data_IF_397853978845
#
_entry.id   IF_397853978845
#
_cell.length_a   1.000
_cell.length_b   1.000
_cell.length_c   1.000
_cell.angle_alpha   90.00
_cell.angle_beta   90.00
_cell.angle_gamma   90.00
#
_symmetry.space_group_name_H-M   'P 1'
#
loop_
_entity.id
_entity.type
_entity.pdbx_description
1 polymer ?
#
# COMPACT_ATOMS: atom_id res chain seq x y z
N UNK A 1 5.23 19.13 7.53
CA UNK A 1 5.76 18.61 6.53
C UNK A 1 6.58 17.17 6.60
N UNK A 2 6.27 16.14 6.16
CA UNK A 2 6.83 14.55 6.31
C UNK A 2 7.83 14.95 5.23
N UNK A 3 9.36 14.40 5.45
CA UNK A 3 10.37 13.89 4.31
C UNK A 3 10.25 12.56 4.12
N UNK A 4 11.40 12.65 3.49
CA UNK A 4 11.86 11.33 2.89
C UNK A 4 12.18 10.88 4.17
N UNK A 5 12.94 11.26 5.30
CA UNK A 5 13.82 10.61 6.17
C UNK A 5 12.92 9.89 7.58
N UNK A 6 11.45 10.73 6.80
CA UNK A 6 10.10 10.08 8.27
C UNK A 6 9.95 8.72 7.55
N UNK A 7 9.66 8.60 6.50
CA UNK A 7 9.59 7.00 5.62
C UNK A 7 10.30 5.81 5.42
N UNK A 8 10.26 5.53 6.27
CA UNK A 8 11.13 4.08 6.42
C UNK A 8 10.47 2.96 6.91
N UNK A 9 10.64 1.26 6.87
CA UNK A 9 10.03 0.04 7.01
C UNK A 9 9.31 -0.20 6.64
N UNK A 10 8.03 -0.78 7.41
CA UNK A 10 6.88 -1.17 6.59
C UNK A 10 5.48 -0.21 6.00
N UNK A 11 5.29 -0.39 5.08
CA UNK A 11 4.40 1.04 4.30
C UNK A 11 2.98 -0.17 3.94
N UNK A 12 2.08 0.22 4.81
CA UNK A 12 0.95 -0.59 4.99
C UNK A 12 -0.26 0.02 4.49
N UNK A 13 -0.57 -1.05 2.89
CA UNK A 13 -1.67 -0.43 2.18
C UNK A 13 -2.90 -1.14 2.47
N UNK A 14 -3.50 -0.06 2.79
CA UNK A 14 -4.78 -0.22 3.42
C UNK A 14 -5.89 -1.14 2.81
N UNK A 15 -6.06 -2.28 2.99
CA UNK A 15 -8.05 -2.59 2.01
C UNK A 15 -9.25 -1.78 2.22
N UNK A 16 -9.71 -2.07 1.05
CA UNK A 16 -11.32 -1.25 1.23
C UNK A 16 -11.58 -1.78 2.07
N UNK A 17 -12.14 -1.26 3.41
CA UNK A 17 -13.14 -1.44 4.62
C UNK A 17 -14.68 -1.25 3.69
N UNK A 18 -15.24 -2.45 4.00
CA UNK A 18 -16.69 -2.07 3.10
C UNK A 18 -17.75 -2.54 3.74
N UNK A 19 -19.03 -1.95 3.97
CA UNK A 19 -20.28 -2.36 4.69
C UNK A 19 -20.50 -4.01 4.04
N UNK A 20 -21.50 -4.37 4.61
CA UNK A 20 -21.92 -5.28 4.44
C UNK A 20 -22.57 -5.60 3.19
N UNK A 21 -22.95 -4.45 2.64
CA UNK A 21 -24.39 -4.37 1.03
C UNK A 21 -23.18 -3.75 0.52
N UNK A 22 -21.64 -3.89 0.78
CA UNK A 22 -21.15 -2.75 -0.44
C UNK A 22 -20.78 -3.24 -1.69
N UNK A 23 -21.26 -4.73 -1.76
CA UNK A 23 -21.35 -5.44 -3.34
C UNK A 23 -22.54 -4.64 -4.11
N UNK A 24 -22.88 -3.94 -3.36
CA UNK A 24 -24.62 -3.78 -4.03
C UNK A 24 -23.94 -2.38 -4.99
N UNK A 25 -24.53 -2.23 -6.11
CA UNK A 25 -24.19 -1.15 -7.02
C UNK A 25 -25.43 0.30 -6.44
N UNK A 26 -26.58 -0.50 -5.76
CA UNK A 26 -27.42 0.59 -5.30
C UNK A 26 -27.47 0.96 -3.80
N UNK A 27 -26.20 0.37 -3.11
CA UNK A 27 -26.04 1.04 -1.96
C UNK A 27 -25.67 2.47 -1.51
N UNK A 28 -26.22 2.83 -0.32
CA UNK A 28 -26.23 4.35 -0.33
C UNK A 28 -24.94 4.52 0.13
N UNK A 29 -23.68 3.82 0.90
CA UNK A 29 -22.88 3.56 1.70
C UNK A 29 -22.29 3.00 1.77
N UNK A 30 -20.94 2.47 0.88
CA UNK A 30 -20.07 1.06 1.34
C UNK A 30 -18.83 1.37 2.04
N UNK A 31 -18.95 2.45 2.90
CA UNK A 31 -17.34 2.52 3.44
C UNK A 31 -17.53 1.72 5.44
N UNK A 32 -16.85 1.31 5.81
CA UNK A 32 -17.36 0.67 6.72
C UNK A 32 -15.76 1.73 7.98
N UNK A 33 -16.30 2.66 8.83
CA UNK A 33 -15.87 3.16 9.18
C UNK A 33 -15.48 2.83 10.78
N UNK A 34 -16.02 1.74 11.37
CA UNK A 34 -15.83 1.37 12.55
C UNK A 34 -14.98 0.33 12.31
N UNK A 35 -15.16 -0.92 11.36
CA UNK A 35 -13.59 -1.66 11.04
C UNK A 35 -12.53 -0.92 10.63
N UNK A 36 -12.30 -0.21 9.80
CA UNK A 36 -11.41 0.34 9.30
C UNK A 36 -10.49 1.37 10.61
N UNK A 37 -11.30 2.03 11.70
CA UNK A 37 -10.75 2.80 12.73
C UNK A 37 -10.14 1.62 13.59
N UNK A 38 -10.90 0.34 13.69
CA UNK A 38 -10.96 -0.59 14.72
C UNK A 38 -9.25 -1.61 13.84
N UNK A 39 -9.17 -1.29 12.71
CA UNK A 39 -8.24 -2.37 12.04
C UNK A 39 -6.71 -1.46 12.06
N UNK A 40 -6.91 -0.10 11.82
CA UNK A 40 -5.88 0.62 12.10
C UNK A 40 -5.59 1.16 13.41
N UNK A 41 -6.06 1.26 14.27
CA UNK A 41 -5.56 0.83 15.57
C UNK A 41 -4.86 -0.23 15.81
N UNK A 42 -5.32 -1.17 15.67
CA UNK A 42 -4.90 -2.45 15.62
C UNK A 42 -3.33 -2.86 15.16
N UNK A 43 -3.21 -2.77 13.90
CA UNK A 43 -2.34 -2.09 13.06
C UNK A 43 -1.29 -1.57 13.78
N UNK A 44 -1.36 -0.45 14.23
CA UNK A 44 -0.41 0.46 14.61
C UNK A 44 0.02 0.05 15.96
N UNK A 45 -0.78 -0.05 16.63
CA UNK A 45 -0.19 -0.57 18.05
C UNK A 45 0.21 -1.84 17.87
N UNK A 46 0.22 -3.29 17.07
CA UNK A 46 0.94 -4.32 16.88
C UNK A 46 2.30 -3.92 16.12
N UNK A 47 2.56 -2.71 15.66
CA UNK A 47 3.84 -1.86 15.09
C UNK A 47 3.78 -2.68 14.06
N UNK A 48 2.70 -2.94 13.28
CA UNK A 48 2.87 -3.67 12.19
C UNK A 48 3.07 -2.84 10.79
N UNK A 49 2.74 -1.01 10.93
CA UNK A 49 2.41 -0.07 9.90
C UNK A 49 3.71 1.11 10.34
N UNK A 50 4.33 1.18 9.95
CA UNK A 50 5.42 2.52 9.94
C UNK A 50 4.84 3.39 9.05
N UNK A 51 4.13 3.00 7.68
CA UNK A 51 3.51 4.06 7.21
C UNK A 51 2.30 3.57 6.84
N UNK A 52 1.10 4.19 6.57
CA UNK A 52 -0.29 3.94 6.39
C UNK A 52 -0.61 4.78 4.63
N UNK A 53 -0.74 3.94 4.21
CA UNK A 53 -1.26 4.45 2.95
C UNK A 53 -2.86 3.78 2.41
N UNK A 54 -3.85 5.09 1.68
CA UNK A 54 -5.33 4.29 1.59
C UNK A 54 -5.12 4.33 0.03
N UNK A 55 -6.51 4.13 -0.05
CA UNK A 55 -7.33 4.02 -1.93
C UNK A 55 -6.53 3.92 -2.57
N UNK A 56 -5.20 2.88 -2.83
CA UNK A 56 -4.52 2.39 -4.12
C UNK A 56 -5.42 0.99 -4.68
N UNK A 57 -4.73 0.76 -5.79
CA UNK A 57 -5.59 -0.51 -6.20
C UNK A 57 -6.47 -1.78 -4.70
N UNK A 58 -5.64 -1.85 -4.52
CA UNK A 58 -6.15 -2.27 -2.99
C UNK A 58 -6.97 -1.95 -2.33
N UNK A 59 -7.53 -0.37 -1.80
CA UNK A 59 -8.63 -0.04 -1.60
C UNK A 59 -9.34 0.36 -2.35
N UNK A 60 -9.43 0.02 -3.48
CA UNK A 60 -10.70 0.31 -4.16
C UNK A 60 -10.99 1.30 -4.73
N UNK A 61 -10.22 2.32 -4.48
CA UNK A 61 -10.21 3.79 -5.20
C UNK A 61 -11.09 3.95 -6.39
N UNK A 62 -11.28 2.99 -7.18
CA UNK A 62 -12.36 3.80 -8.45
C UNK A 62 -13.57 2.72 -8.37
N UNK A 63 -13.99 2.63 -7.18
CA UNK A 63 -15.41 2.19 -6.68
C UNK A 63 -16.28 3.10 -5.64
N UNK A 64 -15.24 4.13 -5.64
CA UNK A 64 -15.47 4.87 -4.04
C UNK A 64 -16.40 5.85 -5.03
N UNK A 65 -17.58 6.61 -4.15
CA UNK A 65 -17.95 7.67 -4.70
C UNK A 65 -17.88 8.40 -3.74
N UNK A 66 -17.73 10.18 -4.36
CA UNK A 66 -17.30 11.40 -3.62
C UNK A 66 -17.44 11.25 -2.21
N UNK A 67 -18.75 10.85 -1.85
CA UNK A 67 -19.25 11.36 -0.40
C UNK A 67 -18.33 9.98 0.44
N UNK A 68 -18.33 9.04 0.12
CA UNK A 68 -17.55 7.86 0.72
C UNK A 68 -16.20 8.51 1.07
N UNK A 69 -15.48 8.80 -0.27
CA UNK A 69 -14.06 9.25 0.04
C UNK A 69 -13.42 10.02 0.81
N UNK A 70 -14.29 11.03 1.33
CA UNK A 70 -14.44 12.03 2.38
C UNK A 70 -14.70 11.54 3.35
N UNK A 71 -15.30 10.82 3.67
CA UNK A 71 -15.61 10.12 4.66
C UNK A 71 -14.77 9.11 4.68
N UNK A 72 -14.33 8.16 4.27
CA UNK A 72 -12.68 7.37 4.43
C UNK A 72 -11.81 7.93 4.88
N UNK A 73 -11.37 9.58 4.07
CA UNK A 73 -10.34 10.32 4.41
C UNK A 73 -10.16 10.27 5.93
N UNK A 74 -11.49 11.14 6.04
CA UNK A 74 -12.16 11.87 8.10
C UNK A 74 -11.49 10.67 8.43
N UNK A 75 -12.59 9.39 8.51
CA UNK A 75 -12.28 8.34 9.53
C UNK A 75 -10.59 7.74 9.37
N UNK A 76 -9.95 7.85 8.69
CA UNK A 76 -8.67 7.16 8.41
C UNK A 76 -7.72 8.21 9.13
N UNK A 77 -8.12 9.61 9.02
CA UNK A 77 -6.92 10.19 9.67
C UNK A 77 -7.52 10.59 11.23
N UNK A 78 -8.78 10.44 11.44
CA UNK A 78 -9.07 10.53 12.98
C UNK A 78 -8.56 8.90 13.56
N UNK A 79 -8.38 8.35 12.57
CA UNK A 79 -8.19 6.69 13.11
C UNK A 79 -6.43 6.47 13.38
N UNK A 80 -5.45 6.91 12.10
CA UNK A 80 -4.36 7.22 12.14
C UNK A 80 -3.65 8.58 13.39
N UNK A 81 -3.93 9.49 13.52
CA UNK A 81 -3.90 10.69 14.87
C UNK A 81 -2.84 10.80 14.77
N UNK A 82 -1.77 10.96 13.90
CA UNK A 82 -0.78 11.27 13.63
C UNK A 82 0.62 10.11 14.49
N UNK A 83 -0.07 9.17 14.29
CA UNK A 83 0.86 8.06 15.02
C UNK A 83 2.20 7.66 13.73
N UNK A 84 1.57 7.38 12.93
CA UNK A 84 2.69 7.42 11.74
C UNK A 84 2.65 7.77 10.90
N UNK A 85 3.04 8.22 9.69
CA UNK A 85 3.25 8.93 8.99
C UNK A 85 2.08 8.44 7.97
N UNK A 86 0.47 9.20 7.17
CA UNK A 86 -0.08 8.98 6.31
C UNK A 86 -0.65 9.55 5.06
N UNK A 87 -0.51 8.78 4.16
CA UNK A 87 -0.62 9.11 2.18
C UNK A 87 -2.50 8.93 2.11
N UNK A 88 -2.79 9.89 2.27
CA UNK A 88 -4.33 9.50 1.26
C UNK A 88 -4.32 9.47 -0.02
N UNK A 89 -4.61 8.52 -0.62
CA UNK A 89 -4.66 7.65 -2.17
C UNK A 89 -5.64 8.80 -2.79
N UNK A 90 -4.91 9.51 -3.68
CA UNK A 90 -6.04 10.94 -4.63
C UNK A 90 -5.90 10.48 -6.30
N UNK A 91 -5.65 8.99 -6.45
CA UNK A 91 -5.19 8.86 -7.97
C UNK A 91 -6.76 9.01 -8.75
N UNK A 92 -6.55 9.64 -10.00
CA UNK A 92 -7.79 9.33 -10.43
C UNK A 92 -7.80 9.64 -12.05
N UNK A 93 -8.70 9.31 -12.75
CA UNK A 93 -8.70 9.36 -14.35
C UNK A 93 -8.74 10.94 -15.08
N UNK A 94 -9.43 11.86 -13.95
CA UNK A 94 -9.23 13.75 -13.84
C UNK A 94 -8.01 13.58 -13.47
N UNK A 95 -7.33 14.83 -13.86
CA UNK A 95 -6.44 15.28 -12.96
C UNK A 95 -6.92 16.48 -11.61
N UNK A 96 -7.93 16.99 -12.36
CA UNK A 96 -8.71 18.05 -11.52
C UNK A 96 -9.26 17.76 -10.09
N UNK A 97 -10.07 16.22 -10.55
CA UNK A 97 -10.43 15.56 -9.21
C UNK A 97 -9.53 15.10 -7.96
N UNK A 98 -8.38 14.41 -9.01
CA UNK A 98 -7.10 14.35 -8.26
C UNK A 98 -7.19 15.68 -7.25
N UNK A 99 -6.60 16.93 -7.29
CA UNK A 99 -6.73 17.93 -7.16
C UNK A 99 -7.84 18.33 -5.89
N UNK A 100 -9.26 18.17 -6.33
CA UNK A 100 -10.33 18.02 -5.27
C UNK A 100 -10.00 17.45 -4.30
N UNK A 101 -9.66 16.11 -4.11
CA UNK A 101 -9.31 15.19 -3.13
C UNK A 101 -7.99 15.54 -2.58
N UNK A 102 -7.19 16.02 -3.48
CA UNK A 102 -5.95 16.59 -2.51
C UNK A 102 -5.98 17.58 -1.88
N UNK A 103 -7.01 18.44 -2.23
CA UNK A 103 -6.77 19.84 -0.93
C UNK A 103 -8.39 19.55 -0.24
N UNK A 104 -9.36 18.19 -0.28
CA UNK A 104 -10.00 17.55 0.73
C UNK A 104 -9.36 16.85 1.80
N UNK A 105 -7.84 16.48 1.82
CA UNK A 105 -7.50 15.32 2.00
C UNK A 105 -6.37 16.43 2.91
N UNK A 106 -5.81 17.69 2.42
CA UNK A 106 -5.12 18.44 3.26
C UNK A 106 -5.71 19.27 4.19
N UNK A 107 -7.59 19.63 4.07
CA UNK A 107 -8.15 19.84 5.04
C UNK A 107 -8.65 19.03 5.76
N UNK A 108 -8.64 17.91 5.60
CA UNK A 108 -9.29 16.94 7.02
C UNK A 108 -7.79 16.66 7.77
N UNK A 109 -6.45 17.32 7.20
CA UNK A 109 -5.60 16.89 8.19
C UNK A 109 -4.48 15.81 8.07
N UNK A 110 -4.49 15.38 6.42
CA UNK A 110 -3.41 14.41 6.02
C UNK A 110 -1.99 15.26 6.09
N UNK A 111 -1.47 14.16 5.93
CA UNK A 111 0.00 15.09 5.95
C UNK A 111 0.64 14.58 4.80
N UNK A 112 0.40 13.50 3.52
CA UNK A 112 0.74 13.12 2.21
C UNK A 112 -0.12 12.36 1.27
N UNK A 113 -0.20 12.58 0.66
CA UNK A 113 -0.69 12.18 -0.89
C UNK A 113 -0.13 10.73 -1.35
N UNK A 114 -0.85 9.69 -1.85
CA UNK A 114 -0.37 8.51 -2.52
C UNK A 114 -1.00 9.16 -4.06
N UNK A 115 0.21 9.04 -5.03
CA UNK A 115 -1.00 9.22 -6.22
C UNK A 115 -0.25 8.73 -7.28
N UNK A 116 -0.86 8.04 -8.01
CA UNK A 116 -1.01 7.89 -9.36
C UNK A 116 -1.38 8.78 -10.32
N UNK A 117 -0.44 8.81 -12.07
CA UNK A 117 -0.71 9.56 -13.30
C UNK A 117 -2.42 8.75 -13.69
N UNK A 118 -3.03 9.98 -14.00
CA UNK A 118 -4.14 9.55 -14.90
C UNK A 118 -3.23 8.43 -15.91
N UNK A 119 -4.21 7.54 -16.00
CA UNK A 119 -4.44 6.04 -16.62
C UNK A 119 -5.87 6.00 -18.00
N UNK A 120 -6.72 6.73 -17.79
CA UNK A 120 -7.21 6.58 -18.98
C UNK A 120 -6.62 6.07 -20.51
N UNK A 121 -6.18 7.39 -20.91
CA UNK A 121 -4.98 7.14 -21.35
C UNK A 121 -3.70 6.75 -21.19
N UNK A 122 -2.80 6.53 -21.83
CA UNK A 122 -1.28 6.10 -21.45
C UNK A 122 -0.66 7.72 -21.21
N UNK A 123 -0.37 8.50 -20.63
CA UNK A 123 0.64 9.42 -20.28
C UNK A 123 1.96 9.08 -20.79
N UNK A 124 2.09 10.38 -21.50
CA UNK A 124 4.01 10.47 -21.30
C UNK A 124 4.75 10.64 -20.54
N UNK A 125 5.97 10.26 -20.53
CA UNK A 125 6.36 10.68 -19.56
C UNK A 125 6.93 12.18 -18.88
N UNK A 126 6.97 12.90 -19.66
CA UNK A 126 6.93 14.33 -19.60
C UNK A 126 5.46 14.92 -19.36
N UNK A 127 4.67 14.20 -19.45
CA UNK A 127 3.19 14.62 -18.92
C UNK A 127 3.05 13.95 -17.69
N UNK A 128 3.65 12.69 -17.26
CA UNK A 128 3.78 11.97 -16.11
C UNK A 128 4.55 13.10 -15.04
N UNK A 129 5.56 13.40 -15.41
CA UNK A 129 6.60 14.59 -14.70
C UNK A 129 5.42 15.87 -14.59
N UNK A 130 5.34 16.54 -15.12
CA UNK A 130 5.01 17.76 -15.14
C UNK A 130 3.57 17.44 -14.40
N UNK A 131 2.64 16.34 -14.32
CA UNK A 131 1.23 16.48 -13.51
C UNK A 131 1.76 16.06 -11.56
N UNK A 132 3.10 15.52 -11.60
CA UNK A 132 3.46 15.25 -10.34
C UNK A 132 3.96 17.15 -9.44
N UNK A 133 4.37 17.52 -10.79
CA UNK A 133 4.85 19.02 -10.39
C UNK A 133 3.66 20.10 -10.09
N UNK A 134 2.48 19.84 -10.79
CA UNK A 134 1.71 20.64 -10.71
C UNK A 134 0.93 20.31 -9.89
N UNK A 135 0.83 18.50 -9.00
CA UNK A 135 0.15 19.08 -7.90
C UNK A 135 1.18 19.28 -6.67
N UNK A 136 2.48 19.24 -6.40
CA UNK A 136 3.40 19.54 -5.68
C UNK A 136 3.38 20.72 -5.27
N UNK A 137 3.12 21.96 -6.83
CA UNK A 137 2.96 22.61 -6.70
C UNK A 137 2.06 23.90 -5.88
N UNK A 138 0.89 23.03 -6.00
CA UNK A 138 -1.05 23.42 -5.60
C UNK A 138 -0.37 22.55 -3.83
N UNK A 139 0.31 21.81 -3.53
CA UNK A 139 0.17 21.38 -2.03
C UNK A 139 1.75 21.22 -1.98
N UNK A 140 2.06 22.62 -1.28
CA UNK A 140 3.53 22.62 -1.05
C UNK A 140 3.95 22.16 0.79
N UNK A 141 2.55 22.05 1.01
CA UNK A 141 2.38 21.41 2.64
C UNK A 141 2.22 20.27 2.44
N UNK A 142 1.94 19.24 1.89
CA UNK A 142 1.87 17.96 1.42
C UNK A 142 2.77 16.76 0.94
N UNK A 143 3.51 16.01 1.67
CA UNK A 143 4.11 14.93 1.53
C UNK A 143 3.79 14.11 0.14
N UNK A 144 4.29 13.97 -0.80
CA UNK A 144 3.81 13.35 -2.04
C UNK A 144 4.57 12.07 -2.58
N UNK A 145 3.60 10.89 -2.31
CA UNK A 145 4.26 9.59 -2.62
C UNK A 145 3.53 9.30 -3.89
N UNK A 146 4.69 8.54 -5.14
CA UNK A 146 4.54 8.46 -6.46
C UNK A 146 3.91 7.06 -5.86
N UNK A 147 2.62 7.11 -6.79
CA UNK A 147 1.97 5.28 -6.49
C UNK A 147 2.42 4.95 -8.37
N UNK A 148 3.98 3.87 -8.36
CA UNK A 148 4.41 3.58 -9.45
C UNK A 148 3.56 1.92 -9.55
N UNK A 149 2.55 2.25 -10.11
CA UNK A 149 2.09 0.65 -10.84
C UNK A 149 1.65 0.91 -12.15
N UNK A 150 2.76 0.72 -12.94
CA UNK A 150 2.68 0.69 -14.93
C UNK A 150 1.51 -0.29 -15.01
N UNK A 151 1.03 -1.56 -14.46
CA UNK A 151 -0.04 -2.74 -15.04
C UNK A 151 -1.45 -1.59 -15.14
N UNK A 152 -1.71 -0.97 -14.05
CA UNK A 152 -2.86 -0.08 -13.90
C UNK A 152 -2.75 1.36 -14.45
N UNK A 153 -1.43 2.09 -14.14
CA UNK A 153 -0.90 3.62 -14.40
C UNK A 153 -1.20 3.74 -16.48
N UNK A 154 -0.41 2.31 -16.61
CA UNK A 154 0.01 2.13 -18.08
C UNK A 154 1.18 3.28 -18.46
N UNK A 155 1.91 3.44 -17.72
CA UNK A 155 3.13 4.47 -17.73
C UNK A 155 4.31 3.80 -16.81
N UNK A 156 5.28 3.52 -17.77
CA UNK A 156 6.57 3.08 -16.78
C UNK A 156 7.66 4.62 -16.61
N UNK A 157 8.11 4.69 -15.80
CA UNK A 157 8.61 6.21 -15.75
C UNK A 157 9.81 6.37 -15.59
N UNK A 158 10.90 6.07 -16.38
CA UNK A 158 12.62 5.50 -16.57
C UNK A 158 13.20 6.01 -15.66
N UNK A 159 14.08 5.69 -15.47
CA UNK A 159 14.90 5.87 -14.19
C UNK A 159 15.76 7.18 -14.16
N UNK A 160 15.79 7.79 -15.64
CA UNK A 160 16.16 9.50 -15.80
C UNK A 160 15.28 10.00 -15.27
N UNK A 161 13.99 9.95 -15.49
CA UNK A 161 13.48 11.34 -15.08
C UNK A 161 12.94 10.84 -14.06
N UNK A 162 13.83 10.92 -12.76
CA UNK A 162 13.37 11.31 -11.42
C UNK A 162 14.64 12.22 -11.12
N UNK A 163 15.41 12.50 -11.93
CA UNK A 163 16.55 13.89 -11.86
C UNK A 163 15.51 15.17 -12.33
N UNK A 164 14.45 15.26 -12.70
CA UNK A 164 13.56 16.01 -13.01
C UNK A 164 12.30 16.08 -12.24
N UNK A 165 11.76 14.98 -11.33
CA UNK A 165 10.84 14.66 -10.41
C UNK A 165 11.10 15.22 -9.06
N UNK A 166 12.40 14.69 -8.33
CA UNK A 166 13.01 15.30 -7.42
C UNK A 166 13.64 16.62 -7.21
N UNK A 167 13.21 17.26 -8.07
CA UNK A 167 13.37 18.72 -7.81
C UNK A 167 12.50 19.25 -7.19
N UNK A 168 11.25 19.05 -7.28
CA UNK A 168 10.02 19.38 -5.96
C UNK A 168 10.21 19.06 -4.86
N UNK A 169 10.90 19.31 -3.78
CA UNK A 169 11.66 18.32 -1.85
C UNK A 169 10.09 18.27 -1.54
N UNK A 170 8.94 18.21 -1.69
CA UNK A 170 7.70 17.69 -1.42
C UNK A 170 6.97 16.09 -2.24
N UNK A 171 7.93 16.01 -2.80
CA UNK A 171 7.94 14.46 -3.34
C UNK A 171 9.02 14.01 -2.88
N UNK A 172 8.04 13.15 -1.65
CA UNK A 172 9.20 12.30 -0.78
C UNK A 172 9.32 10.91 -0.92
N UNK A 173 8.36 9.91 -1.30
CA UNK A 173 8.41 9.06 -1.53
C UNK A 173 7.93 8.31 -2.98
N UNK A 174 7.81 7.25 -2.96
CA UNK A 174 7.91 6.34 -3.69
C UNK A 174 7.46 4.63 -3.59
N UNK A 175 5.79 3.82 -3.85
CA UNK A 175 6.02 2.58 -4.16
C UNK A 175 6.14 2.31 -5.50
N UNK A 176 7.28 1.08 -5.65
CA UNK A 176 7.78 0.84 -6.65
C UNK A 176 7.71 -0.82 -6.50
N UNK A 177 7.75 -1.80 -7.64
CA UNK A 177 7.63 -3.18 -7.40
C UNK A 177 8.55 -4.02 -8.51
N UNK A 178 8.76 -3.18 -9.49
CA UNK A 178 9.04 -3.83 -11.11
C UNK A 178 10.74 -3.39 -11.72
N UNK A 179 11.36 -2.68 -10.63
CA UNK A 179 12.50 -2.68 -10.92
C UNK A 179 13.62 -3.53 -11.11
N UNK A 180 14.75 -3.74 -11.77
CA UNK A 180 15.45 -4.89 -11.91
C UNK A 180 17.01 -4.03 -10.89
N UNK A 181 17.44 -4.94 -10.24
CA UNK A 181 18.45 -4.57 -9.20
C UNK A 181 19.58 -3.21 -9.57
N UNK A 182 19.98 -3.51 -11.24
CA UNK A 182 20.74 -2.22 -11.71
C UNK A 182 19.53 -1.32 -11.10
N UNK A 183 18.41 -1.56 -11.90
CA UNK A 183 17.74 -0.14 -12.13
C UNK A 183 17.37 0.42 -10.66
N UNK A 184 17.33 -0.05 -9.30
CA UNK A 184 17.12 0.21 -8.55
C UNK A 184 18.08 1.04 -7.74
N UNK A 185 19.35 0.59 -8.11
CA UNK A 185 20.70 1.14 -7.57
C UNK A 185 20.62 2.60 -8.00
N UNK A 186 20.28 2.58 -9.78
CA UNK A 186 20.74 3.73 -10.65
C UNK A 186 19.44 4.96 -9.67
N UNK A 187 18.35 4.52 -9.71
CA UNK A 187 17.01 5.37 -8.93
C UNK A 187 17.66 5.76 -7.66
N UNK A 188 18.27 4.49 -6.47
CA UNK A 188 18.32 5.63 -5.64
C UNK A 188 19.38 6.40 -4.96
N UNK A 189 20.56 6.23 -6.16
CA UNK A 189 22.04 7.41 -6.42
C UNK A 189 20.93 8.69 -6.64
N UNK A 190 20.05 8.54 -7.69
CA UNK A 190 19.13 9.78 -7.70
C UNK A 190 18.82 10.47 -6.80
N UNK A 191 18.03 9.89 -6.41
CA UNK A 191 16.93 9.79 -4.88
C UNK A 191 17.29 10.34 -3.50
N UNK A 192 18.65 9.53 -3.81
CA UNK A 192 19.09 9.61 -2.22
C UNK A 192 19.40 11.21 -0.74
N UNK A 193 18.49 10.71 -0.71
CA UNK A 193 18.46 12.49 0.59
C UNK A 193 17.14 12.87 0.14
N UNK A 194 16.51 12.54 -1.28
CA UNK A 194 15.45 13.84 -1.25
C UNK A 194 13.82 12.45 -1.02
N UNK A 195 14.44 11.31 -1.72
CA UNK A 195 12.88 10.51 -1.99
C UNK A 195 13.11 8.92 -1.54
N UNK A 196 12.19 8.86 -0.43
CA UNK A 196 12.47 7.33 -0.12
C UNK A 196 11.93 6.27 -1.33
N UNK A 197 12.69 5.43 -1.32
CA UNK A 197 11.47 4.35 -2.25
C UNK A 197 11.34 2.74 -1.55
N UNK A 198 9.77 2.43 -1.48
CA UNK A 198 9.23 1.45 -0.62
C UNK A 198 9.48 -0.24 -1.76
N UNK A 199 10.12 -0.93 -1.81
CA UNK A 199 9.91 -2.06 -2.77
C UNK A 199 8.65 -3.68 -2.38
N UNK A 200 8.80 -4.05 -3.08
CA UNK A 200 7.22 -5.13 -2.63
C UNK A 200 8.14 -5.99 -1.32
N UNK A 201 7.45 -6.52 -0.15
CA UNK A 201 7.85 -6.98 0.74
C UNK A 201 8.60 -8.57 0.19
N UNK A 202 8.49 -9.77 -0.70
CA UNK A 202 8.76 -10.27 -1.55
C UNK A 202 10.49 -9.87 -1.98
N UNK A 203 10.98 -8.61 -2.52
CA UNK A 203 11.99 -8.07 -2.67
C UNK A 203 12.51 -7.53 -1.65
N UNK A 204 12.39 -7.42 -0.60
CA UNK A 204 13.04 -6.59 0.50
C UNK A 204 14.40 -7.15 0.81
N UNK A 205 14.83 -8.39 0.98
CA UNK A 205 15.76 -8.78 1.21
C UNK A 205 16.85 -8.45 0.31
N UNK A 206 17.14 -8.70 -1.08
CA UNK A 206 18.06 -7.72 -2.12
C UNK A 206 18.26 -6.49 -2.04
N UNK A 207 16.90 -6.15 -1.67
CA UNK A 207 16.78 -3.88 -2.24
C UNK A 207 16.84 -3.89 -0.97
N UNK A 208 17.20 -4.20 0.02
CA UNK A 208 17.86 -3.41 1.59
C UNK A 208 19.55 -3.42 1.87
N UNK A 209 19.92 -4.17 0.84
CA UNK A 209 21.10 -4.60 0.44
C UNK A 209 21.71 -3.56 -0.61
N UNK A 210 20.78 -3.35 -1.54
CA UNK A 210 21.36 -1.87 -2.16
C UNK A 210 20.50 -0.81 -2.11
N UNK A 211 20.01 -0.48 -0.83
CA UNK A 211 19.60 0.61 -0.17
C UNK A 211 18.29 1.06 -0.13
N UNK A 212 17.45 -0.10 -0.18
CA UNK A 212 16.11 0.24 -0.19
C UNK A 212 15.72 0.61 1.49
N UNK A 213 14.83 0.94 1.89
CA UNK A 213 14.85 1.77 3.23
C UNK A 213 13.46 1.28 3.55
N UNK A 214 12.54 0.93 2.83
CA UNK A 214 11.03 0.38 3.47
C UNK A 214 10.88 -1.00 2.14
N UNK A 215 9.87 -1.41 2.92
CA UNK A 215 8.86 -2.28 1.61
C UNK A 215 7.55 -2.33 2.12
N UNK A 216 6.75 -1.86 1.00
CA UNK A 216 5.20 -2.13 0.60
C UNK A 216 4.51 -3.56 1.01
N UNK A 217 3.17 -3.58 1.90
CA UNK A 217 2.64 -4.78 1.97
C UNK A 217 1.27 -4.29 1.84
N UNK A 218 0.63 -4.78 1.41
CA UNK A 218 -1.21 -5.46 2.00
C UNK A 218 -1.53 -6.70 2.58
N UNK A 219 -0.49 -7.40 2.85
CA UNK A 219 -0.37 -9.11 3.50
C UNK A 219 -0.47 -8.69 4.96
N UNK A 220 -0.19 -7.67 5.46
CA UNK A 220 0.21 -6.81 7.22
C UNK A 220 -1.22 -7.18 7.37
N UNK A 221 -2.26 -7.03 6.73
CA UNK A 221 -3.44 -6.61 6.85
C UNK A 221 -4.47 -8.30 7.08
N UNK A 222 -3.43 -9.02 6.95
CA UNK A 222 -4.15 -10.78 7.52
C UNK A 222 -3.27 -11.16 8.54
N UNK A 223 -2.35 -10.20 8.99
CA UNK A 223 -1.53 -10.48 10.25
C UNK A 223 -0.14 -9.99 10.08
N UNK A 224 0.52 -8.81 11.18
CA UNK A 224 1.32 -8.08 10.44
C UNK A 224 3.09 -8.77 10.71
N UNK A 225 2.82 -10.04 11.74
CA UNK A 225 4.09 -10.37 12.40
C UNK A 225 4.90 -10.80 11.45
N UNK A 226 4.94 -11.83 9.83
CA UNK A 226 5.89 -12.20 9.33
C UNK A 226 6.61 -10.91 8.72
N UNK A 227 5.93 -9.61 8.11
CA UNK A 227 6.02 -8.37 7.69
C UNK A 227 7.14 -7.91 8.85
N UNK A 228 6.99 -7.55 9.70
CA UNK A 228 7.83 -7.09 11.18
C UNK A 228 8.62 -7.70 11.12
N UNK A 229 9.25 -9.02 10.82
CA UNK A 229 10.11 -9.85 11.15
C UNK A 229 10.97 -9.69 10.22
N UNK A 230 10.27 -9.66 9.02
CA UNK A 230 11.63 -9.36 7.56
C UNK A 230 12.25 -8.16 7.75
N UNK A 231 11.32 -6.91 8.42
CA UNK A 231 11.84 -5.40 8.82
C UNK A 231 12.96 -5.65 9.46
N UNK A 232 12.61 -6.47 10.19
CA UNK A 232 13.80 -6.51 11.69
C UNK A 232 14.59 -7.01 11.59
N UNK A 233 14.86 -8.09 10.87
CA UNK A 233 15.77 -8.67 10.18
C UNK A 233 17.03 -7.76 9.13
N UNK A 234 16.09 -6.96 8.18
CA UNK A 234 16.65 -6.41 7.21
C UNK A 234 17.54 -5.37 8.17
N UNK A 235 16.33 -4.45 8.87
CA UNK A 235 17.01 -3.20 9.74
C UNK A 235 18.73 -3.54 10.74
N UNK A 236 18.69 -4.99 10.93
CA UNK A 236 19.78 -5.61 11.94
C UNK A 236 20.75 -5.96 11.08
N UNK A 237 20.43 -5.93 9.97
CA UNK A 237 21.20 -6.89 8.43
C UNK A 237 21.34 -8.62 8.58
N UNK A 238 20.27 -9.09 9.46
CA UNK A 238 20.69 -10.48 9.51
C UNK A 238 19.94 -10.73 7.87
N UNK A 239 20.55 -10.93 7.46
CA UNK A 239 20.44 -11.10 5.59
C UNK A 239 20.16 -12.63 5.41
N UNK A 240 20.61 -14.01 6.72
CA UNK A 240 19.98 -15.39 6.05
C UNK A 240 18.44 -14.92 6.99
N UNK A 241 18.32 -14.86 8.13
CA UNK A 241 16.45 -14.62 7.93
C UNK A 241 15.81 -13.66 7.00
N UNK A 242 16.70 -12.53 6.54
CA UNK A 242 15.48 -11.85 6.03
C UNK A 242 15.36 -12.72 4.36
N UNK A 243 16.34 -13.38 4.13
CA UNK A 243 15.86 -14.13 2.76
C UNK A 243 15.79 -15.23 2.67
N UNK A 244 15.63 -15.71 4.20
CA UNK A 244 14.31 -16.77 4.24
C UNK A 244 13.11 -16.60 4.51
N UNK A 245 12.70 -15.45 4.81
CA UNK A 245 11.41 -14.75 5.39
C UNK A 245 10.68 -13.93 4.19
N UNK A 246 11.68 -13.60 2.90
CA UNK A 246 11.02 -13.25 1.79
C UNK A 246 11.27 -14.63 1.18
N UNK A 247 11.67 -15.23 0.97
CA UNK A 247 11.33 -16.59 0.20
C UNK A 247 9.98 -17.55 0.66
N UNK A 248 9.96 -17.22 1.48
CA UNK A 248 8.10 -17.48 2.41
C UNK A 248 7.21 -16.72 2.21
N UNK A 249 7.73 -15.69 2.17
CA UNK A 249 6.24 -14.85 1.66
C UNK A 249 6.13 -14.28 0.18
N UNK A 250 6.65 -14.89 -0.29
CA UNK A 250 6.74 -15.43 -2.09
C UNK A 250 5.54 -16.79 -2.18
N UNK A 251 5.85 -17.54 -1.54
CA UNK A 251 5.52 -18.56 -1.47
C UNK A 251 3.62 -18.27 -1.27
N UNK A 252 3.38 -17.15 -1.03
CA UNK A 252 1.69 -16.78 -0.94
C UNK A 252 1.13 -16.79 -2.29
N UNK A 253 1.83 -16.47 -3.24
CA UNK A 253 1.78 -16.13 -4.80
C UNK A 253 1.63 -17.77 -5.12
N UNK A 254 2.37 -18.58 -4.65
CA UNK A 254 2.05 -20.37 -4.99
C UNK A 254 1.30 -20.99 -4.89
N UNK A 255 0.78 -20.67 -3.45
CA UNK A 255 -0.04 -21.41 -2.71
C UNK A 255 -1.72 -21.08 -3.80
N UNK A 256 -1.56 -20.11 -4.15
CA UNK A 256 -3.16 -19.43 -5.25
C UNK A 256 -2.46 -19.84 -6.90
N UNK A 257 -3.73 -20.33 -7.50
CA UNK A 257 -3.40 -20.21 -8.87
C UNK A 257 -2.99 -19.15 -9.88
N UNK A 258 -2.30 -19.35 -10.25
CA UNK A 258 -2.27 -17.76 -11.27
C UNK A 258 -3.67 -17.75 -12.30
N UNK A 259 -4.23 -16.92 -11.25
CA UNK A 259 -5.65 -16.31 -11.42
C UNK A 259 -5.32 -15.39 -13.07
N UNK A 260 -5.47 -16.03 -14.24
CA UNK A 260 -5.13 -15.31 -15.12
C UNK A 260 -5.60 -14.08 -15.50
N UNK A 261 -6.72 -13.83 -14.99
CA UNK A 261 -7.32 -12.47 -15.21
C UNK A 261 -6.67 -11.28 -14.04
N UNK A 262 -6.12 -10.29 -14.30
CA UNK A 262 -5.92 -9.49 -13.59
C UNK A 262 -6.66 -8.78 -12.84
N UNK A 263 -8.33 -8.48 -12.60
CA UNK A 263 -9.42 -8.50 -12.28
C UNK A 263 -9.15 -9.11 -11.26
N UNK A 264 -8.86 -10.56 -10.42
CA UNK A 264 -8.90 -11.21 -9.44
C UNK A 264 -8.03 -11.00 -8.87
N UNK A 265 -6.69 -10.40 -9.36
CA UNK A 265 -5.43 -10.64 -8.72
C UNK A 265 -4.93 -10.15 -7.11
N UNK A 266 -5.60 -8.47 -6.95
CA UNK A 266 -6.17 -8.09 -6.04
C UNK A 266 -7.36 -8.46 -5.24
N UNK A 267 -8.74 -8.98 -5.74
CA UNK A 267 -9.39 -9.33 -5.34
C UNK A 267 -9.16 -10.45 -4.09
N UNK A 268 -8.37 -11.32 -4.89
CA UNK A 268 -8.60 -12.59 -4.06
C UNK A 268 -7.87 -12.34 -2.69
N UNK A 269 -6.96 -11.08 -2.73
CA UNK A 269 -6.31 -11.02 -1.54
C UNK A 269 -7.18 -10.50 -0.10
N UNK A 270 -7.88 -9.34 -0.59
CA UNK A 270 -8.93 -8.96 0.62
C UNK A 270 -9.94 -9.99 0.67
N UNK A 271 -9.95 -10.75 0.03
CA UNK A 271 -11.21 -11.96 0.38
C UNK A 271 -10.22 -13.12 1.14
N UNK A 272 -9.05 -12.97 1.10
CA UNK A 272 -8.00 -13.44 2.34
C UNK A 272 -7.83 -12.94 3.94
N UNK A 273 -8.09 -12.05 3.61
CA UNK A 273 -8.01 -10.71 4.69
C UNK A 273 -9.11 -11.10 5.29
N UNK A 274 -10.54 -11.53 5.21
CA UNK A 274 -11.77 -11.72 5.71
C UNK A 274 -11.23 -13.27 6.16
N UNK A 275 -10.69 -13.70 5.71
CA UNK A 275 -10.61 -15.46 6.28
C UNK A 275 -9.33 -15.70 6.86
N UNK A 276 -8.93 -14.72 6.84
CA UNK A 276 -7.36 -14.82 8.05
C UNK A 276 -7.85 -14.18 9.31
N UNK A 277 -8.40 -13.01 9.47
CA UNK A 277 -9.59 -12.98 10.58
C UNK A 277 -8.90 -11.89 11.53
N UNK A 278 -7.59 -11.25 10.93
CA UNK A 278 -6.89 -10.30 11.85
C UNK A 278 -7.94 -9.15 11.84
N UNK A 279 -8.74 -9.07 9.98
CA UNK A 279 -9.40 -7.44 10.35
C UNK A 279 -10.37 -8.13 9.26
N UNK A 280 -11.57 -7.16 8.97
CA UNK A 280 -12.76 -7.90 8.06
C UNK A 280 -12.60 -6.48 7.07
N UNK A 281 -12.21 -7.17 6.12
CA UNK A 281 -12.24 -5.92 5.25
C UNK A 281 -13.48 -5.91 3.95
N UNK A 282 -14.65 -6.77 4.49
CA UNK A 282 -15.93 -6.98 3.74
C UNK A 282 -15.92 -7.44 2.65
N UNK A 283 -17.32 -7.08 1.80
CA UNK A 283 -17.05 -7.59 0.26
C UNK A 283 -16.43 -6.90 -0.88
N UNK A 284 -16.42 -7.94 -1.79
CA UNK A 284 -15.89 -6.85 -2.62
C UNK A 284 -16.77 -5.78 -3.19
N UNK A 285 -16.17 -4.29 -3.43
CA UNK A 285 -17.43 -3.41 -3.88
C UNK A 285 -17.70 -3.75 -5.35
N UNK A 286 -19.06 -3.66 -5.95
CA UNK A 286 -19.68 -3.46 -7.50
C UNK A 286 -18.52 -3.43 -8.34
N UNK A 287 -18.64 -3.68 -9.24
CA UNK A 287 -18.93 -4.80 -10.00
C UNK A 287 -18.90 -6.11 -9.34
N UNK A 288 -17.94 -6.47 -8.71
CA UNK A 288 -17.56 -7.42 -8.48
C UNK A 288 -18.43 -8.66 -7.33
N UNK A 289 -19.46 -8.53 -7.58
CA UNK A 289 -20.48 -9.41 -6.53
C UNK A 289 -20.53 -10.98 -7.48
N UNK A 290 -20.16 -11.38 -8.55
CA UNK A 290 -20.28 -12.55 -8.78
C UNK A 290 -18.66 -13.35 -8.57
N UNK A 291 -18.34 -13.86 -7.75
CA UNK A 291 -16.97 -14.45 -7.40
C UNK A 291 -16.89 -16.11 -7.69
N UNK A 292 -15.88 -16.30 -8.74
CA UNK A 292 -15.69 -18.11 -9.25
C UNK A 292 -15.25 -18.33 -7.71
N UNK A 293 -15.96 -19.33 -7.86
CA UNK A 293 -15.56 -20.63 -6.74
C UNK A 293 -14.07 -20.89 -6.58
N UNK A 294 -13.30 -21.22 -7.65
CA UNK A 294 -12.04 -21.06 -7.69
C UNK A 294 -11.39 -19.75 -6.83
N UNK A 295 -11.67 -18.33 -6.94
CA UNK A 295 -10.92 -17.15 -6.42
C UNK A 295 -11.56 -17.55 -4.68
N UNK A 296 -12.50 -18.08 -4.03
CA UNK A 296 -12.79 -18.20 -3.15
C UNK A 296 -12.20 -19.21 -2.52
N UNK A 297 -11.57 -20.46 -3.33
CA UNK A 297 -11.44 -21.73 -2.63
C UNK A 297 -9.74 -20.99 -2.57
N UNK A 298 -8.77 -20.00 -3.69
CA UNK A 298 -7.77 -19.75 -3.46
C UNK A 298 -7.53 -18.56 -2.18
N UNK A 299 -8.47 -17.67 -2.36
CA UNK A 299 -8.12 -16.54 -0.77
C UNK A 299 -8.04 -17.53 0.63
N UNK A 300 -8.99 -18.46 0.75
CA UNK A 300 -8.63 -19.50 1.91
C UNK A 300 -7.50 -20.36 2.21
N UNK A 301 -6.96 -20.68 0.80
CA UNK A 301 -5.93 -21.45 1.23
C UNK A 301 -4.86 -20.28 1.61
N UNK A 302 -4.23 -18.95 0.58
CA UNK A 302 -3.59 -18.03 1.06
C UNK A 302 -3.92 -17.48 2.50
N UNK A 303 -5.11 -17.42 2.83
CA UNK A 303 -5.54 -17.24 4.48
C UNK A 303 -4.54 -18.23 5.61
N UNK A 304 -4.79 -19.57 5.19
CA UNK A 304 -4.29 -20.25 5.93
C UNK A 304 -2.41 -20.69 5.87
N UNK A 305 -2.36 -20.38 4.74
CA UNK A 305 -0.64 -20.14 4.17
C UNK A 305 -0.30 -18.90 5.00
N UNK A 306 -0.99 -17.84 5.14
CA UNK A 306 -0.41 -16.81 5.78
C UNK A 306 -0.81 -16.90 7.07
N UNK A 307 -1.54 -17.36 8.03
CA UNK A 307 -1.54 -17.79 9.19
C UNK A 307 -0.33 -18.71 9.94
N UNK A 308 0.01 -19.78 9.03
CA UNK A 308 1.18 -20.19 9.08
C UNK A 308 2.60 -19.97 9.26
N UNK A 309 2.62 -18.51 8.35
CA UNK A 309 3.70 -17.74 8.57
C UNK A 309 3.48 -16.98 9.64
N UNK A 310 2.48 -16.02 10.30
CA UNK A 310 2.09 -15.86 11.46
C UNK A 310 2.74 -16.86 12.62
N UNK A 311 2.60 -17.95 12.77
CA UNK A 311 2.97 -18.77 13.94
C UNK A 311 4.58 -19.29 13.60
N UNK A 312 4.93 -19.36 12.23
CA UNK A 312 6.41 -19.64 12.39
C UNK A 312 7.40 -18.04 13.15
N UNK A 313 7.03 -16.67 12.48
CA UNK A 313 7.63 -15.41 12.87
C UNK A 313 6.72 -14.76 13.79
N UNK A 314 6.31 -15.11 15.05
CA UNK A 314 5.62 -14.62 16.12
C UNK A 314 6.18 -13.42 16.27
N UNK A 315 5.38 -12.44 16.79
CA UNK A 315 6.12 -10.92 17.41
C UNK A 315 6.75 -11.73 18.90
N UNK A 316 7.90 -11.01 18.89
CA UNK A 316 9.14 -10.84 20.23
C UNK A 316 7.84 -10.97 21.46
N UNK A 317 6.85 -10.15 21.47
CA UNK A 317 6.22 -9.79 22.74
C UNK A 317 5.45 -11.09 23.03
N UNK A 318 5.13 -11.92 22.27
CA UNK A 318 4.32 -13.32 22.36
C UNK A 318 5.27 -14.42 22.43
N UNK A 319 6.74 -14.20 22.17
CA UNK A 319 7.55 -15.31 22.08
C UNK A 319 7.57 -15.33 23.26
N UNK A 320 7.98 -14.21 23.88
CA UNK A 320 8.16 -13.84 25.61
C UNK A 320 6.90 -14.70 26.39
N UNK A 321 5.85 -14.54 26.17
CA UNK A 321 4.66 -15.04 26.63
C UNK A 321 4.35 -16.70 26.78
N UNK A 322 4.98 -16.99 25.62
CA UNK A 322 5.34 -19.15 25.24
C UNK A 322 6.45 -19.78 25.82
N UNK A 323 7.23 -18.54 26.36
CA UNK A 323 8.52 -19.15 27.56
C UNK A 323 8.49 -18.83 28.85
N UNK A 324 7.72 -18.41 29.21
CA UNK A 324 7.46 -18.31 30.92
C UNK A 324 6.03 -18.74 31.08
#
# INVERSE_FOLDING_TARGET
>A
MITSNDLKGVMAMMPAFTTRDGDRPDADDTVDTAELTRAVDQIIRDGGADVITTTGSFGEFHTLLWEEHKKLIEATVAAVKKRVPLFIGCTNLNPREAMLQARFAQQAGAEGLLLGVPFYYQATVDNAVQFYHDVADAFPKLGIMIYHNPTHHRVTIPVGAFKKITQKPNIVGMKDSHRTPLQFVELSNITKGKMSVFVNQTQAFPYFMLGAVGCWSFNVWMGPSPVIRLRDACQAQDWETAKQICLDLDGVGRVGPNIGNLSWRENVFKLAVNEAGYCIAGPLRAPWRIIPQEVIDNSKKIAAYWKSLCEKYPLVKEAARKTA
#
